data_IF_694899180265
#
_entry.id   IF_694899180265
#
_cell.length_a   1.000
_cell.length_b   1.000
_cell.length_c   1.000
_cell.angle_alpha   90.00
_cell.angle_beta   90.00
_cell.angle_gamma   90.00
#
_symmetry.space_group_name_H-M   'P 1'
#
loop_
_entity.id
_entity.type
_entity.pdbx_description
1 polymer ?
#
# COMPACT_ATOMS: atom_id res chain seq x y z
N UNK A 1 14.88 -18.42 -6.60
CA UNK A 1 12.98 -18.04 -6.61
C UNK A 1 12.43 -17.89 -7.63
N UNK A 2 12.97 -16.61 -8.22
CA UNK A 2 11.85 -16.90 -10.02
C UNK A 2 11.86 -17.76 -10.95
N UNK A 3 12.94 -18.74 -10.46
CA UNK A 3 13.15 -19.55 -11.66
C UNK A 3 12.65 -21.29 -11.05
N UNK A 4 12.26 -20.98 -10.33
CA UNK A 4 11.45 -22.10 -9.48
C UNK A 4 10.19 -22.14 -9.26
N UNK A 5 10.16 -20.58 -9.67
CA UNK A 5 8.18 -20.05 -10.05
C UNK A 5 8.07 -20.15 -11.35
N UNK A 6 8.78 -20.25 -12.14
CA UNK A 6 8.97 -20.71 -13.70
C UNK A 6 9.26 -22.23 -14.10
N UNK A 7 10.11 -23.10 -13.34
CA UNK A 7 9.89 -24.38 -14.05
C UNK A 7 8.47 -25.04 -12.92
N UNK A 8 7.90 -24.63 -11.66
CA UNK A 8 6.43 -24.75 -11.25
C UNK A 8 5.07 -24.77 -12.19
N UNK A 9 5.39 -23.77 -12.85
CA UNK A 9 4.21 -23.15 -13.63
C UNK A 9 4.52 -24.01 -14.68
N UNK A 10 5.42 -23.98 -15.45
CA UNK A 10 5.77 -25.14 -16.36
C UNK A 10 5.56 -26.14 -16.26
N UNK A 11 6.15 -27.16 -15.54
CA UNK A 11 5.47 -28.36 -14.89
C UNK A 11 3.44 -28.30 -14.43
N UNK A 12 3.29 -27.42 -14.43
CA UNK A 12 1.62 -27.24 -14.83
C UNK A 12 0.90 -27.21 -16.32
N UNK A 13 1.84 -27.11 -16.92
CA UNK A 13 1.27 -26.96 -18.36
C UNK A 13 1.31 -25.79 -18.90
N UNK A 14 1.87 -24.69 -18.66
CA UNK A 14 1.88 -23.19 -19.55
C UNK A 14 3.10 -23.82 -20.39
N UNK A 15 2.88 -22.81 -21.37
CA UNK A 15 3.49 -22.51 -22.61
C UNK A 15 4.64 -21.73 -22.38
N UNK A 16 4.34 -20.70 -22.09
CA UNK A 16 5.33 -19.27 -21.27
C UNK A 16 4.68 -19.22 -20.52
N UNK A 17 5.92 -18.24 -19.76
CA UNK A 17 5.72 -17.84 -18.44
C UNK A 17 6.24 -16.69 -18.06
N UNK A 18 5.81 -15.45 -17.74
CA UNK A 18 6.16 -14.13 -17.41
C UNK A 18 6.01 -13.85 -16.27
N UNK A 19 7.37 -13.38 -15.41
CA UNK A 19 7.79 -12.33 -14.14
C UNK A 19 7.57 -11.27 -14.45
N UNK A 20 6.29 -10.06 -13.74
CA UNK A 20 5.80 -9.40 -13.55
C UNK A 20 6.47 -8.86 -12.29
N UNK A 21 6.89 -7.45 -11.96
CA UNK A 21 6.80 -6.99 -11.27
C UNK A 21 5.58 -6.34 -10.21
N UNK A 22 5.36 -6.95 -9.43
CA UNK A 22 4.12 -6.46 -8.27
C UNK A 22 4.01 -5.04 -8.52
N UNK A 23 4.37 -3.87 -8.19
CA UNK A 23 4.38 -2.41 -8.48
C UNK A 23 4.15 -1.87 -10.35
N UNK A 24 4.50 -2.59 -10.63
CA UNK A 24 3.89 -2.70 -12.06
C UNK A 24 2.99 -3.24 -12.53
N UNK A 25 2.63 -4.24 -12.03
CA UNK A 25 1.27 -4.76 -12.19
C UNK A 25 -0.09 -4.11 -11.45
N UNK A 26 0.82 -3.72 -10.08
CA UNK A 26 -0.58 -2.64 -9.19
C UNK A 26 -0.61 -1.57 -10.48
N UNK A 27 0.26 -0.58 -11.06
CA UNK A 27 0.43 0.12 -11.75
C UNK A 27 -0.56 0.11 -13.10
N UNK A 28 -0.77 -0.69 -13.72
CA UNK A 28 -1.14 -1.54 -14.75
C UNK A 28 -2.78 -1.60 -14.55
N UNK A 29 -3.04 -2.44 -13.58
CA UNK A 29 -4.37 -2.61 -12.91
C UNK A 29 -4.76 -0.79 -12.33
N UNK A 30 -4.26 0.04 -12.09
CA UNK A 30 -4.89 1.20 -11.39
C UNK A 30 -5.15 1.98 -12.88
N UNK A 31 -4.54 1.29 -13.93
CA UNK A 31 -4.66 2.20 -15.61
C UNK A 31 -3.91 3.28 -15.20
N UNK A 32 -2.86 3.19 -14.63
CA UNK A 32 -1.89 4.63 -15.10
C UNK A 32 -0.89 3.81 -16.10
N UNK A 33 -0.46 5.24 -17.20
CA UNK A 33 0.01 5.12 -18.58
C UNK A 33 1.95 4.85 -18.26
N UNK A 34 1.64 3.69 -18.01
CA UNK A 34 3.58 3.12 -17.65
C UNK A 34 3.88 3.37 -18.63
N UNK A 35 3.75 2.65 -20.31
CA UNK A 35 4.73 3.31 -21.51
C UNK A 35 5.01 4.60 -21.84
N UNK A 36 4.45 6.09 -21.02
CA UNK A 36 4.51 6.61 -21.15
C UNK A 36 5.93 7.41 -21.09
N UNK A 37 6.35 8.73 -21.50
CA UNK A 37 7.46 8.89 -20.73
C UNK A 37 7.61 9.85 -20.30
N UNK A 38 6.56 10.62 -19.39
CA UNK A 38 6.13 10.84 -18.23
C UNK A 38 5.99 10.32 -16.74
N UNK A 39 6.94 10.55 -15.83
CA UNK A 39 7.20 9.44 -14.66
C UNK A 39 5.65 8.83 -13.83
N UNK A 40 5.26 8.16 -13.77
CA UNK A 40 4.22 7.58 -12.69
C UNK A 40 4.55 7.08 -11.10
N UNK A 41 3.90 7.35 -10.72
CA UNK A 41 4.29 7.16 -9.57
C UNK A 41 2.95 6.41 -8.25
N UNK A 42 3.47 4.60 -8.53
CA UNK A 42 2.29 3.93 -7.68
C UNK A 42 2.78 3.39 -6.18
N UNK A 43 1.72 3.47 -5.27
CA UNK A 43 2.44 3.00 -3.56
C UNK A 43 1.13 1.72 -3.67
N UNK A 44 2.04 0.51 -3.50
CA UNK A 44 0.89 -0.12 -3.11
C UNK A 44 1.62 -0.85 -1.87
N UNK A 45 0.27 -0.83 -1.18
CA UNK A 45 0.39 -0.72 0.61
C UNK A 45 -0.52 -2.77 0.71
N UNK A 46 0.40 -3.43 0.44
CA UNK A 46 -0.58 -4.81 0.71
C UNK A 46 -0.52 -5.14 2.43
N UNK A 47 -1.11 -6.33 2.81
CA UNK A 47 -0.67 -7.04 3.90
C UNK A 47 0.52 -7.05 4.31
N UNK A 48 1.90 -7.64 3.95
CA UNK A 48 3.13 -7.80 4.43
C UNK A 48 3.99 -6.73 3.59
N UNK A 49 3.52 -5.94 2.63
CA UNK A 49 4.37 -5.44 2.27
C UNK A 49 3.45 -3.98 1.71
N UNK A 50 4.70 -2.68 1.55
CA UNK A 50 4.25 -2.05 1.09
C UNK A 50 5.42 -1.49 -0.44
N UNK A 51 4.67 -1.43 -1.43
CA UNK A 51 5.81 -1.34 -2.37
C UNK A 51 5.58 -0.15 -3.13
N UNK A 52 6.88 0.38 -3.08
CA UNK A 52 6.49 2.20 -4.03
C UNK A 52 7.57 2.21 -5.15
N UNK A 53 6.95 2.30 -6.17
CA UNK A 53 7.49 2.30 -7.37
C UNK A 53 6.99 3.81 -8.47
N UNK A 54 8.53 4.06 -9.12
CA UNK A 54 8.46 5.59 -10.30
C UNK A 54 8.58 4.51 -11.48
N UNK A 55 7.53 4.70 -12.37
CA UNK A 55 7.61 4.05 -13.55
C UNK A 55 7.50 5.01 -15.14
N UNK A 56 8.74 4.82 -15.93
CA UNK A 56 8.39 5.92 -17.14
C UNK A 56 9.39 4.71 -18.14
N UNK A 57 8.41 5.00 -19.32
CA UNK A 57 8.78 3.99 -20.81
C UNK A 57 8.74 2.30 -20.46
N UNK A 58 7.50 2.22 -20.09
CA UNK A 58 7.62 0.79 -19.46
C UNK A 58 8.73 -0.08 -18.49
N UNK A 59 9.19 0.91 -17.85
CA UNK A 59 10.08 0.23 -16.73
C UNK A 59 10.18 1.07 -15.35
N UNK A 60 10.70 0.41 -14.36
CA UNK A 60 10.72 0.66 -13.39
C UNK A 60 12.30 1.66 -12.72
N UNK A 61 12.04 3.24 -12.67
CA UNK A 61 13.04 3.65 -13.00
C UNK A 61 14.16 3.66 -11.06
N UNK A 62 12.94 3.67 -10.08
CA UNK A 62 12.72 3.74 -8.91
C UNK A 62 12.04 2.96 -8.13
N UNK A 63 12.39 2.10 -7.33
CA UNK A 63 12.22 1.78 -6.06
C UNK A 63 11.96 1.70 -4.83
N UNK A 64 11.19 1.42 -3.69
CA UNK A 64 11.57 0.86 -2.44
C UNK A 64 10.37 0.04 -1.90
N UNK A 65 10.76 -1.36 -1.52
CA UNK A 65 10.36 -1.97 -0.90
C UNK A 65 10.34 -2.64 0.69
N UNK A 66 9.26 -2.11 1.51
CA UNK A 66 9.05 -2.05 3.01
C UNK A 66 8.38 -3.50 3.44
N UNK A 67 8.91 -4.29 4.59
CA UNK A 67 8.24 -5.19 5.32
C UNK A 67 7.05 -4.60 6.41
N UNK A 68 6.88 -3.31 5.37
CA UNK A 68 5.98 -2.78 7.26
C UNK A 68 4.53 -2.33 5.95
N UNK A 69 3.09 -2.75 6.19
CA UNK A 69 2.32 -2.97 5.89
C UNK A 69 0.62 -3.18 6.61
N UNK A 70 0.07 -3.33 5.87
CA UNK A 70 -1.37 -3.59 6.97
C UNK A 70 -1.14 -4.50 7.96
N UNK A 71 -0.63 -5.56 8.25
CA UNK A 71 -0.17 -7.02 8.99
C UNK A 71 0.75 -5.50 10.62
N UNK A 72 1.38 -4.84 9.85
CA UNK A 72 1.95 -4.03 11.29
C UNK A 72 1.31 -3.02 11.10
N UNK A 73 0.05 -2.86 10.57
CA UNK A 73 -1.07 -1.63 11.05
C UNK A 73 -1.44 -2.29 11.91
N UNK A 74 -2.31 -3.81 11.67
CA UNK A 74 -2.60 -4.58 12.61
C UNK A 74 -1.35 -4.92 14.55
N UNK A 75 -0.52 -4.74 13.99
CA UNK A 75 0.11 -5.09 15.35
C UNK A 75 0.10 -3.68 15.99
N UNK A 76 0.18 -2.48 15.67
CA UNK A 76 -0.05 -1.61 15.97
C UNK A 76 -1.09 -1.40 17.04
N UNK A 77 -2.72 -1.45 16.14
CA UNK A 77 -3.45 -1.72 16.84
C UNK A 77 -3.91 -2.61 17.72
N UNK A 78 -3.27 -3.57 18.03
CA UNK A 78 -3.42 -4.86 19.07
C UNK A 78 -1.83 -4.00 20.14
N UNK A 79 -1.17 -3.78 19.93
CA UNK A 79 0.12 -2.44 21.48
C UNK A 79 -0.87 -1.55 21.49
N UNK A 80 -1.56 -0.56 20.81
CA UNK A 80 -2.26 0.48 21.54
C UNK A 80 -3.27 -0.48 22.08
N UNK A 81 -4.27 -1.05 21.96
CA UNK A 81 -5.19 -1.67 22.27
C UNK A 81 -4.57 -2.01 23.96
N UNK A 82 -3.49 -2.84 23.59
CA UNK A 82 -3.43 -3.60 25.18
C UNK A 82 -2.78 -2.48 26.11
N UNK A 83 -1.70 -1.20 25.56
CA UNK A 83 -1.46 -0.20 26.51
C UNK A 83 -2.41 0.96 26.99
N UNK A 84 -3.44 1.32 26.16
CA UNK A 84 -4.30 2.19 26.21
C UNK A 84 -5.44 1.51 27.38
N UNK A 85 -6.06 0.32 26.93
CA UNK A 85 -6.94 0.34 27.64
C UNK A 85 -7.50 -1.25 28.58
N UNK A 86 -6.00 -1.94 28.27
CA UNK A 86 -5.41 -3.21 28.80
C UNK A 86 -6.47 -4.16 28.21
N UNK A 87 -6.33 -4.61 27.32
CA UNK A 87 -7.46 -5.19 26.35
C UNK A 87 -6.47 -6.06 25.31
N UNK A 88 -6.60 -7.44 25.26
CA UNK A 88 -5.48 -8.16 24.59
C UNK A 88 -6.70 -8.80 23.49
N UNK A 89 -6.44 -8.36 21.96
CA UNK A 89 -7.50 -8.44 20.99
C UNK A 89 -6.36 -9.60 20.32
N UNK A 90 -7.07 -10.36 19.27
CA UNK A 90 -6.42 -11.05 18.16
C UNK A 90 -6.30 -10.71 16.90
N UNK A 91 -5.55 -10.68 16.16
CA UNK A 91 -4.97 -10.18 14.76
C UNK A 91 -6.88 -9.67 13.89
N UNK A 92 -7.14 -10.53 13.78
CA UNK A 92 -8.54 -10.57 13.20
C UNK A 92 -9.35 -9.56 13.54
N UNK A 93 -9.77 -9.21 14.73
CA UNK A 93 -10.27 -8.16 15.55
C UNK A 93 -9.65 -7.02 15.28
N UNK A 94 -8.46 -6.84 14.95
CA UNK A 94 -7.65 -5.63 14.88
C UNK A 94 -7.72 -5.12 13.76
N UNK A 95 -8.03 -6.59 12.37
CA UNK A 95 -8.19 -6.02 11.33
C UNK A 95 -9.40 -5.35 10.85
N UNK A 96 -10.21 -5.82 11.64
CA UNK A 96 -11.72 -5.64 11.70
C UNK A 96 -12.36 -4.12 12.19
N UNK A 97 -11.21 -3.32 13.30
CA UNK A 97 -11.12 -2.17 13.92
C UNK A 97 -10.43 -1.27 12.66
N UNK A 98 -9.01 -1.45 12.07
CA UNK A 98 -8.90 -0.98 10.86
C UNK A 98 -9.44 -0.62 9.86
N UNK A 99 -10.51 -1.75 9.52
CA UNK A 99 -11.05 -1.75 8.58
C UNK A 99 -12.16 -0.60 8.56
N UNK A 100 -12.44 -0.86 9.58
CA UNK A 100 -14.07 0.00 9.93
C UNK A 100 -13.75 1.72 10.79
N UNK A 101 -12.84 1.86 11.46
CA UNK A 101 -12.51 2.79 11.91
C UNK A 101 -11.28 3.48 11.93
N UNK A 102 -10.45 2.55 11.55
CA UNK A 102 -8.97 3.45 11.10
C UNK A 102 -8.75 4.51 10.61
N UNK A 103 -8.05 5.15 10.43
CA UNK A 103 -7.97 6.62 9.79
C UNK A 103 -6.62 7.66 10.44
N UNK A 104 -5.91 7.85 9.14
CA UNK A 104 -4.87 8.50 9.33
C UNK A 104 -4.49 9.61 9.66
N UNK A 105 -5.53 10.09 9.22
CA UNK A 105 -5.93 12.03 9.61
C UNK A 105 -7.63 12.37 10.32
N UNK A 106 -7.77 12.83 10.80
CA UNK A 106 -8.60 13.19 11.91
C UNK A 106 -9.89 13.91 10.68
N UNK A 107 -10.76 13.85 10.22
CA UNK A 107 -11.95 15.00 9.61
C UNK A 107 -12.34 15.73 10.83
N UNK A 108 -12.94 16.63 10.00
CA UNK A 108 -13.19 18.10 11.21
C UNK A 108 -14.77 18.40 10.26
N UNK A 109 -15.75 18.90 10.97
CA UNK A 109 -17.07 19.35 10.97
C UNK A 109 -17.04 20.81 10.66
N UNK A 110 -18.33 21.43 10.27
CA UNK A 110 -18.24 23.00 9.50
C UNK A 110 -17.96 24.10 10.78
N UNK A 111 -17.87 22.86 12.06
CA UNK A 111 -17.75 24.08 13.12
C UNK A 111 -16.01 23.97 13.84
N UNK A 112 -15.33 23.52 12.82
CA UNK A 112 -14.08 22.58 13.71
C UNK A 112 -14.10 21.75 14.35
N UNK A 113 -14.87 21.18 14.88
CA UNK A 113 -14.97 19.75 15.64
C UNK A 113 -14.43 18.70 15.08
N UNK A 114 -13.25 17.72 15.93
CA UNK A 114 -13.07 16.59 15.41
C UNK A 114 -14.13 15.26 15.02
N UNK A 115 -14.76 15.15 13.94
CA UNK A 115 -16.05 14.12 13.89
C UNK A 115 -15.27 12.91 14.49
N UNK A 116 -15.89 12.38 15.43
CA UNK A 116 -15.38 11.01 16.53
C UNK A 116 -16.30 9.86 15.93
N UNK A 117 -16.21 8.90 15.61
CA UNK A 117 -16.53 7.58 15.43
C UNK A 117 -16.20 6.69 16.38
N UNK A 118 -17.10 5.90 17.22
CA UNK A 118 -16.84 4.74 18.00
C UNK A 118 -17.44 3.38 17.46
N UNK A 119 -16.58 2.18 17.72
CA UNK A 119 -16.88 0.76 17.75
C UNK A 119 -16.30 0.22 18.80
N UNK A 120 -17.29 -0.66 18.93
CA UNK A 120 -17.03 -2.02 20.33
C UNK A 120 -16.08 -3.52 20.01
N UNK A 121 -15.24 -2.91 20.73
CA UNK A 121 -14.26 -3.95 20.34
C UNK A 121 -13.99 -4.84 21.72
N UNK A 122 -13.98 -6.15 20.94
CA UNK A 122 -13.94 -7.51 22.69
C UNK A 122 -12.84 -8.02 22.79
N UNK A 123 -12.70 -8.68 23.82
CA UNK A 123 -11.33 -9.01 23.98
C UNK A 123 -11.05 -9.56 25.40
N UNK A 124 -9.78 -9.70 25.59
CA UNK A 124 -9.34 -10.31 26.98
C UNK A 124 -8.93 -9.18 27.89
N UNK A 125 -9.74 -8.89 29.26
CA UNK A 125 -9.45 -7.40 30.02
C UNK A 125 -7.83 -8.32 30.62
N UNK A 126 -6.61 -8.27 30.58
CA UNK A 126 -5.23 -8.65 30.68
C UNK A 126 -5.34 -8.14 32.40
N UNK A 127 -5.69 -7.65 33.43
CA UNK A 127 -6.19 -7.74 34.62
C UNK A 127 -6.76 -8.82 35.34
N UNK A 128 -7.98 -8.63 34.92
CA UNK A 128 -9.00 -9.64 35.28
C UNK A 128 -8.64 -11.27 34.38
N UNK A 129 -8.44 -11.25 33.49
CA UNK A 129 -8.68 -12.13 31.77
C UNK A 129 -9.95 -12.45 31.81
N UNK A 130 -11.12 -11.66 32.11
CA UNK A 130 -12.10 -12.16 31.69
C UNK A 130 -12.86 -10.84 30.62
N UNK A 131 -13.67 -11.80 30.01
CA UNK A 131 -14.27 -11.17 28.25
C UNK A 131 -14.61 -9.32 29.13
N UNK A 132 -14.19 -8.76 27.80
CA UNK A 132 -14.58 -7.24 28.35
C UNK A 132 -14.56 -6.68 26.79
N UNK A 133 -15.76 -5.85 26.97
CA UNK A 133 -16.10 -5.13 25.79
C UNK A 133 -15.55 -3.49 26.01
N UNK A 134 -14.69 -2.40 25.08
CA UNK A 134 -14.89 -1.24 25.25
C UNK A 134 -15.02 -0.53 24.11
N UNK A 135 -15.87 0.81 24.06
CA UNK A 135 -15.70 1.71 23.09
C UNK A 135 -14.43 2.19 22.63
N UNK A 136 -14.02 1.84 21.28
CA UNK A 136 -12.54 2.85 20.92
C UNK A 136 -13.11 3.43 19.50
N UNK A 137 -12.28 4.77 19.77
CA UNK A 137 -13.22 5.54 18.48
C UNK A 137 -11.95 5.66 17.22
N UNK A 138 -11.89 6.10 16.03
CA UNK A 138 -11.58 6.52 15.23
C UNK A 138 -10.05 7.71 15.74
N UNK A 139 -10.19 8.21 16.80
CA UNK A 139 -8.75 9.37 17.12
C UNK A 139 -7.95 7.87 17.88
N UNK A 140 -8.59 7.24 18.50
CA UNK A 140 -7.93 6.02 19.30
C UNK A 140 -6.64 5.03 18.10
N UNK A 141 -7.27 5.03 16.68
CA UNK A 141 -6.59 4.38 15.48
C UNK A 141 -5.76 5.28 14.61
N UNK A 142 -6.13 6.86 14.97
CA UNK A 142 -5.33 7.67 14.93
C UNK A 142 -4.34 8.02 15.53
N UNK A 143 -3.46 7.94 16.52
CA UNK A 143 -2.42 7.64 17.55
C UNK A 143 -1.98 6.40 17.47
N UNK A 144 -2.78 5.18 17.11
CA UNK A 144 -2.09 4.13 16.91
C UNK A 144 -1.50 3.80 15.98
N UNK A 145 -1.79 4.47 14.58
CA UNK A 145 -1.57 4.40 13.33
C UNK A 145 -0.21 5.36 12.63
N UNK A 146 -0.26 6.32 13.68
CA UNK A 146 0.40 7.40 13.44
C UNK A 146 1.91 7.02 12.55
N UNK A 147 2.72 5.98 14.08
CA UNK A 147 4.22 5.73 13.31
C UNK A 147 4.06 5.34 12.31
N UNK A 148 3.42 4.16 11.90
CA UNK A 148 2.96 3.18 10.59
C UNK A 148 2.68 4.34 9.73
N UNK A 149 1.74 5.06 9.32
CA UNK A 149 1.53 6.15 8.17
C UNK A 149 2.94 6.96 8.17
N UNK A 150 3.96 7.20 9.18
CA UNK A 150 4.84 8.34 8.68
C UNK A 150 5.72 7.69 8.19
N UNK A 151 6.33 5.98 8.42
CA UNK A 151 7.04 4.86 8.08
C UNK A 151 6.75 4.76 6.50
N UNK A 152 5.38 4.58 5.94
CA UNK A 152 4.74 4.86 4.51
C UNK A 152 5.43 6.11 3.89
N UNK A 153 5.27 7.34 4.71
CA UNK A 153 5.30 8.59 3.84
C UNK A 153 7.57 8.85 3.46
N UNK A 154 7.50 8.34 4.77
CA UNK A 154 9.25 8.60 4.58
C UNK A 154 10.22 7.55 3.25
N UNK A 155 9.64 6.28 3.43
CA UNK A 155 9.37 6.09 1.85
C UNK A 155 9.27 6.42 0.83
N UNK A 156 8.06 7.02 0.77
CA UNK A 156 7.44 7.68 -0.40
C UNK A 156 8.85 8.63 -0.43
N UNK A 157 9.09 9.24 0.45
CA UNK A 157 10.37 10.96 0.41
C UNK A 157 11.56 9.90 -0.33
N UNK A 158 11.58 8.93 0.07
CA UNK A 158 13.57 8.26 -0.10
C UNK A 158 13.20 7.79 -1.48
N UNK A 159 11.78 7.27 -2.08
CA UNK A 159 11.98 6.46 -3.46
C UNK A 159 11.90 8.29 -4.32
N UNK A 160 10.88 8.98 -4.40
CA UNK A 160 11.36 10.52 -4.67
C UNK A 160 12.80 10.69 -4.81
N UNK A 161 13.55 10.94 -4.01
CA UNK A 161 14.84 11.36 -3.81
C UNK A 161 15.88 10.79 -4.45
N UNK A 162 15.90 9.33 -4.79
CA UNK A 162 16.09 8.53 -5.38
C UNK A 162 16.10 8.39 -7.35
N UNK A 163 14.85 9.11 -7.50
CA UNK A 163 14.18 9.23 -8.85
C UNK A 163 14.97 10.80 -9.26
N UNK A 164 15.29 10.50 -10.62
CA UNK A 164 15.88 11.44 -11.56
C UNK A 164 14.79 12.92 -11.43
N UNK A 165 15.41 13.94 -11.68
CA UNK A 165 14.65 15.26 -10.91
C UNK A 165 13.74 15.63 -12.54
N UNK A 166 14.04 15.40 -13.54
CA UNK A 166 12.74 15.63 -14.32
C UNK A 166 11.68 14.37 -14.46
N UNK A 167 12.51 13.54 -13.84
CA UNK A 167 10.88 12.46 -13.48
C UNK A 167 10.11 13.04 -12.13
N UNK A 168 10.83 13.14 -11.34
CA UNK A 168 10.35 13.64 -10.28
C UNK A 168 9.61 14.87 -9.95
N UNK A 169 10.01 15.37 -11.30
CA UNK A 169 9.15 17.23 -11.70
C UNK A 169 8.11 16.51 -12.40
N UNK A 170 7.33 15.50 -12.93
CA UNK A 170 6.59 14.50 -13.69
C UNK A 170 5.49 14.17 -12.35
N UNK A 171 6.33 13.58 -11.27
CA UNK A 171 5.34 13.13 -10.35
C UNK A 171 4.47 14.29 -9.45
N UNK A 172 5.49 15.66 -9.73
CA UNK A 172 4.86 16.79 -8.97
C UNK A 172 3.62 16.96 -9.34
N UNK A 173 3.63 17.15 -11.37
CA UNK A 173 2.60 17.35 -11.57
C UNK A 173 1.21 16.26 -12.00
N UNK A 174 1.86 14.79 -12.32
CA UNK A 174 1.05 13.92 -12.19
C UNK A 174 0.21 12.74 -11.30
N UNK A 175 0.99 13.63 -9.75
CA UNK A 175 0.68 13.00 -8.46
C UNK A 175 1.33 11.58 -8.50
N UNK A 176 0.58 11.10 -7.68
CA UNK A 176 0.78 9.28 -6.97
C UNK A 176 -0.69 9.02 -6.70
N UNK A 177 -0.35 7.48 -7.21
CA UNK A 177 -1.87 6.67 -6.89
C UNK A 177 -1.94 5.48 -6.01
N UNK A 178 -2.48 5.16 -4.97
CA UNK A 178 -2.57 4.59 -4.06
C UNK A 178 -3.04 3.26 -4.52
N UNK A 179 -2.53 2.01 -3.86
CA UNK A 179 -3.32 0.79 -4.47
C UNK A 179 -3.22 -0.16 -3.27
N UNK A 180 -3.49 -1.35 -3.30
CA UNK A 180 -3.17 -2.08 -2.10
C UNK A 180 -4.52 -2.15 -1.09
N UNK A 181 -5.02 -2.84 -0.07
CA UNK A 181 -5.92 -2.68 1.32
C UNK A 181 -5.62 -1.81 2.03
N UNK A 182 -4.41 -1.71 2.51
CA UNK A 182 -3.54 -0.60 3.64
C UNK A 182 -3.76 0.70 2.74
N UNK A 183 -3.82 0.66 1.17
CA UNK A 183 -4.01 2.33 0.54
C UNK A 183 -5.60 2.62 0.41
N UNK A 184 -6.24 2.14 1.36
CA UNK A 184 -7.50 2.02 1.79
C UNK A 184 -8.06 3.17 3.12
N UNK A 185 -6.80 2.88 3.99
CA UNK A 185 -7.13 3.47 5.21
C UNK A 185 -7.71 4.98 4.96
N UNK A 186 -9.00 5.21 5.70
CA UNK A 186 -9.44 6.72 5.59
C UNK A 186 -8.26 7.69 5.67
N UNK A 187 -8.63 8.47 5.07
CA UNK A 187 -7.76 9.73 5.02
C UNK A 187 -5.79 9.57 4.78
N UNK A 188 -5.52 8.58 4.58
CA UNK A 188 -3.89 8.20 4.37
C UNK A 188 -3.40 9.26 2.88
N UNK A 189 -4.64 9.03 1.70
CA UNK A 189 -4.38 10.12 0.65
C UNK A 189 -3.84 11.42 1.48
N UNK A 190 -4.66 11.97 1.75
CA UNK A 190 -4.71 13.19 2.29
C UNK A 190 -3.35 13.61 3.11
N UNK A 191 -2.72 12.75 4.16
CA UNK A 191 -1.76 13.01 5.02
C UNK A 191 -0.27 12.76 3.86
N UNK A 192 -0.63 12.06 3.25
CA UNK A 192 0.63 11.88 2.09
C UNK A 192 0.72 12.57 1.19
N UNK A 193 -0.45 13.81 0.82
CA UNK A 193 -0.08 14.74 -0.26
C UNK A 193 0.33 16.01 0.80
N UNK A 194 -0.05 16.61 2.39
CA UNK A 194 0.27 17.02 3.01
C UNK A 194 1.61 17.61 3.39
N UNK A 195 2.48 15.62 3.34
CA UNK A 195 3.62 15.65 3.97
C UNK A 195 4.92 15.42 2.49
N UNK A 196 4.23 15.47 1.58
CA UNK A 196 4.59 15.68 0.38
C UNK A 196 4.32 16.37 -0.48
N UNK A 197 3.57 17.09 -0.57
CA UNK A 197 2.80 18.62 -1.78
C UNK A 197 3.03 18.35 -3.04
N UNK A 198 2.72 16.33 -2.67
CA UNK A 198 2.23 15.56 -4.34
C UNK A 198 0.61 15.75 -4.01
N UNK A 199 0.19 15.80 -5.25
CA UNK A 199 -1.31 14.99 -5.30
C UNK A 199 -1.44 13.62 -4.80
N UNK A 200 -2.29 13.14 -4.40
CA UNK A 200 -2.80 11.26 -4.01
C UNK A 200 -4.30 11.30 -4.15
N UNK A 201 -4.44 10.03 -5.16
CA UNK A 201 -5.44 9.10 -5.29
C UNK A 201 -5.24 8.49 -5.66
N UNK A 202 -6.30 7.75 -4.88
CA UNK A 202 -6.64 6.15 -4.61
C UNK A 202 -7.36 5.20 -5.93
N UNK A 203 -6.72 4.31 -6.34
CA UNK A 203 -6.84 3.41 -7.07
C UNK A 203 -8.42 3.17 -7.07
N UNK A 204 -9.35 3.07 -8.27
CA UNK A 204 -10.96 2.58 -8.67
C UNK A 204 -11.27 1.46 -7.93
N UNK A 205 -9.83 0.04 -7.85
CA UNK A 205 -10.16 -1.13 -7.91
C UNK A 205 -8.44 -1.07 -7.29
N UNK A 206 -8.36 -0.71 -5.74
CA UNK A 206 -7.20 -0.70 -5.05
C UNK A 206 -6.76 -2.17 -4.55
N UNK A 207 -7.55 -2.74 -4.09
CA UNK A 207 -7.73 -3.82 -3.43
C UNK A 207 -7.59 -4.77 -4.31
N UNK A 208 -7.60 -4.89 -5.46
CA UNK A 208 -7.35 -5.62 -6.54
C UNK A 208 -6.58 -5.78 -8.05
N UNK A 209 -5.95 -3.89 -7.43
CA UNK A 209 -5.00 -3.48 -8.79
C UNK A 209 -3.80 -4.50 -9.27
N UNK A 210 -2.99 -4.89 -8.77
CA UNK A 210 -2.12 -6.11 -8.59
C UNK A 210 -2.95 -7.75 -9.48
N UNK A 211 -3.75 -7.98 -9.09
CA UNK A 211 -5.01 -9.39 -9.80
C UNK A 211 -5.31 -8.78 -11.55
N UNK A 212 -6.05 -7.24 -11.24
CA UNK A 212 -6.35 -6.65 -12.53
C UNK A 212 -5.34 -6.47 -13.46
N UNK A 213 -4.26 -6.00 -13.09
CA UNK A 213 -2.83 -5.65 -13.82
C UNK A 213 -2.20 -6.70 -14.24
N UNK A 214 -2.15 -8.02 -13.68
CA UNK A 214 -1.67 -9.23 -14.12
C UNK A 214 -2.63 -9.86 -15.09
N UNK A 215 -3.90 -9.48 -14.97
CA UNK A 215 -4.90 -10.16 -15.93
C UNK A 215 -5.01 -9.13 -17.44
N UNK A 216 -5.06 -7.97 -17.22
CA UNK A 216 -4.51 -6.92 -18.37
C UNK A 216 -3.30 -6.99 -19.51
N UNK A 217 -2.14 -7.44 -18.51
CA UNK A 217 -0.91 -7.82 -19.08
C UNK A 217 -0.91 -8.95 -20.21
N UNK A 218 -1.89 -10.09 -19.76
CA UNK A 218 -2.22 -11.17 -20.33
C UNK A 218 -2.72 -11.10 -21.80
N UNK A 219 -3.56 -9.60 -22.05
CA UNK A 219 -4.23 -9.24 -23.27
C UNK A 219 -2.96 -8.82 -24.25
N UNK A 220 -1.95 -8.42 -23.59
CA UNK A 220 -1.06 -8.20 -24.66
C UNK A 220 0.35 -8.13 -24.70
N UNK A 221 0.31 -9.05 -24.85
CA UNK A 221 1.59 -10.23 -24.82
C UNK A 221 2.75 -10.08 -25.77
N UNK A 222 2.93 -9.00 -26.10
CA UNK A 222 4.23 -7.95 -27.01
C UNK A 222 4.75 -6.63 -25.46
N UNK A 223 3.69 -6.28 -24.96
CA UNK A 223 3.71 -5.30 -24.02
C UNK A 223 4.42 -5.95 -23.00
N UNK A 224 3.69 -7.20 -22.45
CA UNK A 224 4.39 -8.14 -21.09
C UNK A 224 5.51 -8.19 -21.37
N UNK A 225 5.89 -9.04 -22.46
CA UNK A 225 7.69 -9.53 -22.70
C UNK A 225 8.56 -7.88 -22.89
N UNK A 226 8.15 -6.72 -22.81
CA UNK A 226 9.04 -5.85 -22.88
C UNK A 226 9.23 -5.12 -21.13
N UNK A 227 7.98 -5.49 -21.02
CA UNK A 227 7.83 -5.37 -19.23
C UNK A 227 8.36 -6.32 -18.63
N UNK A 228 8.25 -7.55 -18.53
CA UNK A 228 9.13 -9.08 -18.20
C UNK A 228 10.98 -8.97 -18.17
N UNK A 229 10.93 -8.03 -19.30
CA UNK A 229 12.40 -7.98 -19.91
C UNK A 229 13.51 -6.85 -19.12
N UNK A 230 12.60 -6.09 -18.49
CA UNK A 230 13.23 -4.50 -18.77
C UNK A 230 14.25 -4.72 -17.32
N UNK A 231 14.38 -5.69 -16.73
CA UNK A 231 15.50 -5.95 -15.59
C UNK A 231 16.54 -7.22 -15.95
N UNK A 232 15.91 -8.03 -16.77
CA UNK A 232 16.49 -9.16 -17.61
C UNK A 232 18.09 -8.93 -18.61
N UNK A 233 18.63 -7.08 -18.71
CA UNK A 233 19.35 -7.10 -19.27
C UNK A 233 20.69 -7.16 -18.19
N UNK A 234 20.39 -7.00 -16.91
CA UNK A 234 21.59 -7.12 -16.23
C UNK A 234 22.39 -8.46 -16.39
N UNK A 235 22.67 -8.74 -17.31
CA UNK A 235 23.88 -9.78 -17.39
C UNK A 235 25.20 -9.51 -16.26
N UNK A 236 25.31 -10.52 -15.14
CA UNK A 236 26.39 -10.21 -14.95
C UNK A 236 27.62 -11.05 -15.69
N UNK A 237 28.42 -9.96 -16.32
CA UNK A 237 29.79 -10.42 -16.76
C UNK A 237 30.92 -11.16 -15.36
#
# INVERSE_FOLDING_TARGET
EKRAVEDLVHQLGAKEVYILEEPMAAAIGAGLPVDEPTGQMIVDIGGGTCDIAVIAIGGIVASTSLRYAGDKFNDAIVQYMRKTYNLLIGEQTAEEVKINIGCALMDYDENGNEVIEYMNVRGRDLVTGLPKVVPVSNKDMYYALEESVDMVVEAIKTTLEKTAPEIAADIAVSGLVLSGGGGMIKNLDKIIAEKTNISVSIAENAFEAVAMGTGKSLSNIDKLKKYANSKASIKYR
#
